data_IF_672686972910
#
_entry.id   IF_672686972910
#
_cell.length_a   1.000
_cell.length_b   1.000
_cell.length_c   1.000
_cell.angle_alpha   90.00
_cell.angle_beta   90.00
_cell.angle_gamma   90.00
#
_symmetry.space_group_name_H-M   'P 1'
#
loop_
_entity.id
_entity.type
_entity.pdbx_description
1 polymer ?
#
# COMPACT_ATOMS: atom_id res chain seq x y z
N UNK A 1 -0.77 30.34 -1.16
CA UNK A 1 -1.94 30.18 -2.13
C UNK A 1 -2.58 28.56 -1.82
N UNK A 2 -3.90 28.58 -1.51
CA UNK A 2 -4.44 27.13 -1.11
C UNK A 2 -4.85 26.57 -2.50
N UNK A 3 -5.10 25.81 -3.04
CA UNK A 3 -5.07 25.22 -4.01
C UNK A 3 -6.96 24.92 -4.22
N UNK A 4 -8.19 25.41 -4.75
CA UNK A 4 -9.64 25.42 -4.69
C UNK A 4 -9.82 23.75 -5.13
N UNK A 5 -10.65 23.42 -4.52
CA UNK A 5 -11.11 22.02 -4.52
C UNK A 5 -12.37 22.29 -5.00
N UNK A 6 -12.67 21.99 -6.55
CA UNK A 6 -13.81 21.45 -7.45
C UNK A 6 -14.86 20.47 -6.95
N UNK A 7 -15.41 20.83 -6.28
CA UNK A 7 -16.91 19.45 -6.08
C UNK A 7 -17.30 19.26 -6.96
N UNK A 8 -17.53 18.19 -8.01
CA UNK A 8 -18.52 17.36 -9.10
C UNK A 8 -19.25 16.80 -8.07
N UNK A 9 -20.78 17.80 -8.20
CA UNK A 9 -21.91 17.76 -7.50
C UNK A 9 -22.15 15.81 -8.34
N UNK A 10 -22.35 14.95 -8.55
CA UNK A 10 -23.52 13.76 -9.09
C UNK A 10 -22.60 12.04 -8.98
N UNK A 11 -24.19 11.50 -8.69
CA UNK A 11 -23.86 10.13 -8.79
C UNK A 11 -22.44 9.54 -7.82
N UNK A 12 -22.94 8.50 -6.66
CA UNK A 12 -22.78 7.65 -6.01
C UNK A 12 -22.09 6.33 -6.76
N UNK A 13 -20.38 6.87 -7.18
CA UNK A 13 -18.75 6.03 -7.54
C UNK A 13 -18.31 6.40 -6.67
N UNK A 14 -17.58 5.50 -6.16
CA UNK A 14 -16.43 5.42 -5.15
C UNK A 14 -15.50 6.40 -6.26
N UNK A 15 -14.96 7.95 -5.67
CA UNK A 15 -14.74 8.63 -6.21
C UNK A 15 -13.06 8.74 -6.84
N UNK A 16 -13.17 8.56 -8.23
CA UNK A 16 -11.41 8.69 -8.85
C UNK A 16 -11.20 10.35 -8.14
N UNK A 17 -9.95 10.37 -7.15
CA UNK A 17 -9.38 11.29 -6.83
C UNK A 17 -7.79 11.82 -7.96
N UNK A 18 -8.34 12.79 -8.70
CA UNK A 18 -7.80 13.90 -9.55
C UNK A 18 -6.42 14.70 -8.28
N UNK A 19 -5.17 14.48 -8.54
CA UNK A 19 -4.42 15.95 -8.01
C UNK A 19 -3.47 16.22 -8.98
N UNK A 20 -3.66 17.39 -9.51
CA UNK A 20 -2.84 18.07 -10.58
C UNK A 20 -2.13 18.91 -10.00
N UNK A 21 -1.05 18.72 -10.06
CA UNK A 21 0.18 19.67 -9.90
C UNK A 21 1.67 19.73 -10.62
N UNK A 22 2.43 20.68 -11.11
CA UNK A 22 3.36 20.68 -12.08
C UNK A 22 4.57 19.48 -11.94
N UNK A 23 3.97 18.52 -11.99
CA UNK A 23 4.38 16.95 -11.73
C UNK A 23 3.30 15.66 -12.33
N UNK A 24 3.85 14.52 -12.14
CA UNK A 24 3.22 13.47 -13.27
C UNK A 24 1.98 13.03 -12.57
N UNK A 25 0.57 13.41 -13.98
CA UNK A 25 -0.26 13.00 -12.95
C UNK A 25 -0.78 11.72 -12.60
N UNK A 26 -1.65 11.61 -10.74
CA UNK A 26 -1.83 10.53 -10.68
C UNK A 26 -2.95 10.42 -10.01
N UNK A 27 -3.39 8.84 -10.28
CA UNK A 27 -4.78 8.50 -9.87
C UNK A 27 -5.12 7.56 -9.35
N UNK A 28 -6.00 7.49 -8.53
CA UNK A 28 -5.89 6.07 -7.47
C UNK A 28 -7.22 5.78 -8.14
N UNK A 29 -7.29 4.26 -8.46
CA UNK A 29 -8.74 3.60 -8.88
C UNK A 29 -8.73 2.03 -8.14
N UNK A 30 -9.68 1.60 -8.08
CA UNK A 30 -9.96 0.17 -7.80
C UNK A 30 -9.10 -0.55 -8.27
N UNK A 31 -8.48 -1.63 -7.68
CA UNK A 31 -7.73 -2.84 -8.14
C UNK A 31 -8.61 -3.86 -9.46
N UNK A 32 -7.69 -4.09 -10.07
CA UNK A 32 -7.77 -5.04 -11.76
C UNK A 32 -6.46 -5.94 -11.79
N UNK A 33 -7.53 -7.22 -12.22
CA UNK A 33 -6.35 -8.09 -12.60
C UNK A 33 -5.28 -7.56 -13.57
N UNK A 34 -5.79 -6.77 -14.56
CA UNK A 34 -4.70 -6.39 -15.44
C UNK A 34 -3.51 -5.74 -15.08
N UNK A 35 -4.00 -4.90 -14.09
CA UNK A 35 -2.77 -4.17 -13.10
C UNK A 35 -2.27 -4.93 -12.24
N UNK A 36 -2.10 -6.32 -12.07
CA UNK A 36 -1.56 -7.30 -11.38
C UNK A 36 -0.15 -7.72 -12.38
N UNK A 37 -0.51 -7.88 -13.63
CA UNK A 37 0.12 -7.88 -14.40
C UNK A 37 1.19 -6.97 -14.94
N UNK A 38 1.02 -5.69 -14.95
CA UNK A 38 1.46 -4.84 -15.62
C UNK A 38 2.39 -4.39 -14.75
N UNK A 39 2.33 -4.10 -12.68
CA UNK A 39 3.13 -3.95 -12.14
C UNK A 39 3.75 -5.30 -11.25
N UNK A 40 3.21 -6.59 -11.64
CA UNK A 40 4.11 -7.79 -11.14
C UNK A 40 5.44 -7.92 -12.68
N UNK A 41 5.51 -7.29 -13.67
CA UNK A 41 6.17 -8.08 -14.52
C UNK A 41 7.28 -6.82 -14.43
N UNK A 42 7.08 -5.59 -13.58
CA UNK A 42 8.50 -4.67 -13.40
C UNK A 42 8.23 -4.23 -11.75
N UNK A 43 8.02 -5.19 -10.42
CA UNK A 43 7.95 -4.96 -10.04
C UNK A 43 9.23 -4.83 -9.03
N UNK A 44 9.49 -3.57 -8.24
CA UNK A 44 10.95 -3.62 -7.80
C UNK A 44 11.50 -4.52 -7.08
N UNK A 45 12.94 -4.79 -6.97
CA UNK A 45 13.73 -6.14 -6.88
C UNK A 45 13.06 -6.40 -5.09
N UNK A 46 13.20 -5.32 -4.25
CA UNK A 46 13.06 -5.71 -2.96
C UNK A 46 11.97 -6.17 -2.65
N UNK A 47 10.88 -5.65 -3.25
CA UNK A 47 9.46 -6.05 -3.95
C UNK A 47 9.16 -7.83 -3.87
N UNK A 48 9.84 -8.16 -5.08
CA UNK A 48 10.14 -9.31 -5.35
C UNK A 48 10.72 -10.30 -4.08
N UNK A 49 11.87 -10.18 -4.26
CA UNK A 49 13.06 -11.06 -2.82
C UNK A 49 11.96 -10.97 -1.43
N UNK A 50 11.06 -9.93 -1.11
CA UNK A 50 10.38 -10.28 -0.24
C UNK A 50 9.21 -10.93 -0.44
N UNK A 51 8.55 -10.77 -1.08
CA UNK A 51 7.46 -11.32 -1.75
C UNK A 51 7.48 -12.88 -1.95
N UNK A 52 8.52 -13.67 -2.73
CA UNK A 52 9.49 -14.71 -2.98
C UNK A 52 9.60 -15.26 -1.33
N UNK A 53 10.28 -14.23 -0.38
CA UNK A 53 10.61 -15.19 0.65
C UNK A 53 9.01 -15.00 1.91
N UNK A 54 8.48 -14.71 1.73
CA UNK A 54 6.85 -14.35 2.46
C UNK A 54 5.98 -15.79 2.07
N UNK A 55 5.96 -15.82 0.48
CA UNK A 55 4.97 -16.38 -0.02
C UNK A 55 5.40 -17.73 -0.68
N UNK A 56 6.47 -17.46 -1.28
CA UNK A 56 6.98 -18.77 -2.34
C UNK A 56 6.26 -18.66 -3.63
N UNK A 57 5.84 -17.42 -3.67
CA UNK A 57 4.91 -17.37 -5.00
C UNK A 57 5.43 -15.90 -6.00
N UNK A 58 5.60 -16.15 -7.30
CA UNK A 58 6.00 -14.54 -8.29
C UNK A 58 5.21 -13.31 -7.98
N UNK A 59 5.72 -12.41 -8.34
CA UNK A 59 4.74 -10.93 -8.05
C UNK A 59 3.62 -10.77 -8.29
N UNK A 60 3.20 -11.37 -9.82
CA UNK A 60 1.98 -11.32 -10.32
C UNK A 60 0.73 -12.54 -9.66
N UNK A 61 1.33 -13.19 -9.02
CA UNK A 61 0.31 -14.26 -8.06
C UNK A 61 0.17 -13.67 -6.63
N UNK A 62 1.23 -12.75 -6.32
CA UNK A 62 1.20 -12.46 -4.95
C UNK A 62 0.02 -11.33 -5.27
N UNK A 63 0.19 -10.37 -6.00
CA UNK A 63 -0.86 -9.10 -6.39
C UNK A 63 -2.16 -9.71 -6.64
N UNK A 64 -2.55 -10.38 -7.43
CA UNK A 64 -3.78 -11.40 -7.43
C UNK A 64 -4.10 -11.75 -6.09
N UNK A 65 -2.83 -12.57 -5.14
CA UNK A 65 -3.84 -12.92 -3.96
C UNK A 65 -4.37 -12.22 -3.00
N UNK A 66 -3.79 -11.20 -2.74
CA UNK A 66 -3.85 -9.96 -2.23
C UNK A 66 -5.01 -9.07 -2.37
N UNK A 67 -5.07 -9.27 -3.70
CA UNK A 67 -6.27 -8.23 -4.35
C UNK A 67 -7.83 -8.85 -4.10
N UNK A 68 -7.48 -10.46 -3.86
CA UNK A 68 -8.60 -11.45 -3.95
C UNK A 68 -8.87 -11.75 -2.33
N UNK A 69 -7.97 -11.17 -1.67
CA UNK A 69 -8.30 -11.41 0.02
C UNK A 69 -8.61 -9.47 0.64
N UNK A 70 -8.65 -8.75 -0.09
CA UNK A 70 -8.46 -7.46 0.12
C UNK A 70 -9.30 -6.51 -0.21
N UNK A 71 -9.80 -5.48 0.43
CA UNK A 71 -10.21 -3.73 -0.31
C UNK A 71 -8.94 -3.44 -0.85
N UNK A 72 -9.02 -3.58 -2.02
CA UNK A 72 -7.90 -3.14 -3.05
C UNK A 72 -7.49 -2.14 -3.88
N UNK A 73 -6.70 -1.22 -3.93
CA UNK A 73 -6.37 0.35 -4.77
C UNK A 73 -5.29 -0.07 -5.54
N UNK A 74 -5.51 0.72 -6.52
CA UNK A 74 -3.83 0.89 -7.54
C UNK A 74 -4.17 2.16 -8.32
N UNK A 75 -2.56 2.71 -7.82
CA UNK A 75 -2.23 3.93 -8.23
C UNK A 75 -1.58 4.23 -9.71
N UNK A 76 -2.35 4.94 -9.87
CA UNK A 76 -1.70 5.48 -11.89
C UNK A 76 -1.05 6.42 -11.84
N UNK A 77 0.51 6.54 -12.07
CA UNK A 77 1.13 7.70 -12.68
C UNK A 77 0.94 7.93 -14.14
N UNK A 78 0.77 8.75 -14.71
CA UNK A 78 0.59 9.34 -16.06
C UNK A 78 -0.31 8.21 -17.05
N UNK A 79 -1.25 7.36 -15.84
CA UNK A 79 -2.17 6.46 -16.68
C UNK A 79 -1.58 4.92 -16.53
N UNK A 80 -0.41 4.98 -16.17
CA UNK A 80 0.55 3.39 -15.90
C UNK A 80 0.05 2.94 -14.86
N UNK A 81 -0.41 1.81 -14.74
CA UNK A 81 -0.07 1.38 -12.83
C UNK A 81 1.38 1.49 -12.25
N UNK A 82 1.48 1.32 -11.31
CA UNK A 82 2.95 1.87 -10.76
C UNK A 82 2.79 1.17 -9.71
N UNK A 83 1.69 1.18 -8.58
CA UNK A 83 1.80 0.93 -7.29
C UNK A 83 0.36 0.02 -6.76
N UNK A 84 0.10 -1.48 -5.91
CA UNK A 84 -1.02 -1.44 -5.91
C UNK A 84 -1.11 -1.50 -4.00
N UNK A 85 -1.96 -1.72 -3.23
CA UNK A 85 -1.72 -1.42 -1.84
C UNK A 85 -3.20 -1.75 -1.62
N UNK A 86 -3.97 -2.15 -0.23
CA UNK A 86 -5.12 -2.88 -0.02
C UNK A 86 -4.95 -3.61 1.54
N UNK A 87 -6.02 -3.31 1.93
CA UNK A 87 -6.18 -4.01 3.57
C UNK A 87 -7.39 -5.13 3.53
N UNK A 88 -7.26 -6.10 3.74
CA UNK A 88 -7.83 -7.68 4.18
C UNK A 88 -8.17 -7.20 5.75
N UNK A 89 -9.15 -8.21 5.96
CA UNK A 89 -9.67 -8.67 7.84
C UNK A 89 -8.82 -9.58 7.97
N UNK A 90 -7.38 -9.07 8.73
CA UNK A 90 -6.91 -10.60 9.43
C UNK A 90 -7.77 -11.16 10.87
N UNK A 91 -8.37 -10.34 11.52
CA UNK A 91 -9.41 -10.59 12.96
C UNK A 91 -10.46 -9.36 12.55
N UNK A 92 -11.50 -10.13 12.58
CA UNK A 92 -12.75 -9.01 12.22
C UNK A 92 -13.12 -8.79 13.58
N UNK A 93 -13.28 -9.51 14.57
CA UNK A 93 -13.50 -9.42 16.12
C UNK A 93 -13.15 -8.49 16.99
N UNK A 94 -11.29 -8.56 16.63
CA UNK A 94 -10.24 -7.63 17.30
C UNK A 94 -10.02 -6.18 15.95
N UNK A 95 -11.23 -6.30 15.46
CA UNK A 95 -10.53 -4.93 14.19
C UNK A 95 -9.12 -4.86 14.04
N UNK A 96 -8.76 -6.10 13.77
CA UNK A 96 -7.45 -6.26 13.10
C UNK A 96 -7.37 -6.20 11.43
N UNK A 97 -6.94 -5.08 10.94
CA UNK A 97 -6.35 -5.38 9.39
C UNK A 97 -5.31 -5.73 8.92
N UNK A 98 -4.78 -6.64 7.93
CA UNK A 98 -3.76 -7.08 6.82
C UNK A 98 -3.52 -5.55 5.83
N UNK A 99 -2.77 -4.94 6.46
CA UNK A 99 -2.20 -3.94 4.91
C UNK A 99 -1.37 -4.23 4.23
N UNK A 100 -1.04 -3.99 3.35
CA UNK A 100 -0.14 -4.41 2.38
C UNK A 100 0.19 -3.31 0.65
N UNK A 101 1.37 -3.38 0.84
CA UNK A 101 1.51 -2.45 -0.76
C UNK A 101 2.87 -2.86 -0.86
N UNK A 102 2.49 -2.89 -2.72
CA UNK A 102 3.49 -3.78 -3.53
C UNK A 102 3.47 -2.39 -4.57
N UNK A 103 5.10 -2.20 -5.60
CA UNK A 103 5.26 -1.40 -6.60
C UNK A 103 6.44 -1.69 -7.27
N UNK A 104 6.49 -0.64 -8.53
CA UNK A 104 7.56 -0.73 -9.28
C UNK A 104 8.73 0.41 -8.79
N UNK A 105 9.61 0.50 -9.61
CA UNK A 105 10.65 1.69 -8.91
C UNK A 105 9.94 2.93 -8.98
N UNK A 106 8.95 3.12 -9.64
CA UNK A 106 8.42 4.62 -9.50
C UNK A 106 8.14 4.76 -8.40
N UNK A 107 8.00 4.01 -7.33
CA UNK A 107 7.71 4.94 -5.55
C UNK A 107 9.09 5.44 -5.45
N UNK A 108 10.43 4.76 -5.65
CA UNK A 108 11.69 5.48 -5.36
C UNK A 108 11.79 6.79 -6.58
N UNK A 109 11.67 6.50 -7.42
CA UNK A 109 11.71 8.28 -8.67
C UNK A 109 10.79 9.48 -7.76
N UNK A 110 9.83 8.52 -7.30
CA UNK A 110 8.80 9.92 -6.96
C UNK A 110 8.75 9.75 -5.79
N UNK A 111 9.88 9.30 -4.55
CA UNK A 111 9.81 9.36 -3.50
C UNK A 111 9.26 10.25 -2.48
N UNK A 112 9.10 11.74 -2.89
CA UNK A 112 8.70 12.75 -2.10
C UNK A 112 6.71 12.84 -2.42
N UNK A 113 6.68 12.53 -3.38
CA UNK A 113 4.83 12.37 -3.62
C UNK A 113 4.41 11.04 -2.47
N UNK A 114 5.63 10.41 -3.03
CA UNK A 114 4.88 8.85 -2.07
C UNK A 114 5.11 8.97 -0.68
N UNK A 115 5.67 9.53 -0.29
CA UNK A 115 5.57 9.93 1.57
C UNK A 115 4.64 10.56 1.63
N UNK A 116 4.28 11.45 1.18
CA UNK A 116 3.22 12.57 1.07
C UNK A 116 2.10 12.16 1.15
N UNK A 117 1.64 11.37 0.25
CA UNK A 117 0.25 10.59 0.15
C UNK A 117 -0.21 9.30 0.57
N UNK A 118 1.27 8.39 1.38
CA UNK A 118 1.16 7.73 2.29
C UNK A 118 0.79 8.05 3.28
N UNK A 119 0.90 8.97 4.23
CA UNK A 119 0.74 9.85 5.03
C UNK A 119 -0.66 10.56 5.21
N UNK A 120 -0.78 10.73 4.08
CA UNK A 120 -2.42 11.82 3.84
C UNK A 120 -3.62 10.64 3.91
N UNK A 121 -3.05 9.39 2.86
CA UNK A 121 -3.71 8.37 2.63
C UNK A 121 -3.82 7.61 4.11
N UNK A 122 -2.96 7.46 4.50
CA UNK A 122 -3.27 6.12 5.73
C UNK A 122 -4.35 6.15 6.64
N UNK A 123 -4.96 7.76 7.15
CA UNK A 123 -6.21 7.41 8.33
C UNK A 123 -7.64 6.87 7.46
N UNK A 124 -7.15 6.76 5.97
CA UNK A 124 -8.11 6.03 5.38
C UNK A 124 -8.64 4.40 5.11
N UNK A 125 -7.14 4.22 5.27
CA UNK A 125 -7.09 2.33 5.59
C UNK A 125 -7.84 1.70 6.76
N UNK A 126 -8.05 3.03 7.73
CA UNK A 126 -8.91 2.11 9.42
C UNK A 126 -10.00 2.39 9.20
N UNK A 127 -10.67 2.62 8.16
CA UNK A 127 -12.39 2.72 8.39
C UNK A 127 -12.99 1.65 8.75
N UNK A 128 -12.93 0.51 8.74
CA UNK A 128 -12.95 -0.87 9.18
C UNK A 128 -12.09 -1.54 10.10
N UNK A 129 -11.33 -0.97 10.73
CA UNK A 129 -9.91 -1.73 11.34
C UNK A 129 -9.75 -0.27 12.57
N UNK A 130 -8.92 -0.78 13.74
CA UNK A 130 -8.53 0.02 14.39
C UNK A 130 -7.06 -0.10 14.48
N UNK A 131 -6.53 -1.22 14.38
CA UNK A 131 -5.31 -1.73 13.87
C UNK A 131 -5.12 -2.44 12.75
N UNK A 132 -3.94 -1.85 11.95
CA UNK A 132 -3.50 -2.92 10.84
C UNK A 132 -1.84 -3.06 11.09
N UNK A 133 -1.39 -4.21 10.34
CA UNK A 133 -0.76 -5.22 10.79
C UNK A 133 -0.14 -5.54 9.65
N UNK A 134 1.06 -6.37 9.66
CA UNK A 134 1.65 -7.10 8.61
C UNK A 134 3.39 -7.24 9.07
N UNK A 135 3.59 -8.19 8.04
CA UNK A 135 5.20 -8.40 8.44
C UNK A 135 5.98 -7.73 7.20
N UNK A 136 7.14 -7.39 7.54
CA UNK A 136 7.92 -6.53 6.58
C UNK A 136 9.64 -7.24 6.54
N UNK A 137 9.89 -7.77 5.59
CA UNK A 137 11.51 -8.79 5.06
C UNK A 137 12.46 -7.75 6.08
N UNK A 138 13.00 -8.20 7.30
CA UNK A 138 14.30 -7.48 7.81
C UNK A 138 15.44 -7.10 6.95
N UNK A 139 15.34 -7.72 5.88
CA UNK A 139 16.16 -7.04 4.85
C UNK A 139 16.12 -6.05 4.33
N UNK A 140 14.52 -5.44 4.32
CA UNK A 140 14.00 -4.53 2.95
C UNK A 140 14.13 -3.21 4.07
N UNK A 141 15.51 -2.97 4.25
CA UNK A 141 15.76 -1.73 4.89
C UNK A 141 14.85 -0.62 4.57
N UNK A 142 14.34 -0.14 3.21
CA UNK A 142 14.13 1.01 2.81
C UNK A 142 12.26 1.14 3.51
N UNK A 143 11.86 -0.21 3.35
CA UNK A 143 10.64 -0.19 3.52
C UNK A 143 10.66 0.05 5.30
N UNK A 144 11.52 -0.81 5.87
CA UNK A 144 11.51 -0.15 7.16
C UNK A 144 11.78 1.24 7.85
N UNK A 145 12.01 1.63 7.27
CA UNK A 145 12.19 3.53 7.42
C UNK A 145 11.09 4.05 6.92
N UNK A 146 10.54 3.75 6.21
CA UNK A 146 9.50 4.06 5.77
C UNK A 146 8.04 3.83 6.78
N UNK A 147 7.93 3.12 7.32
CA UNK A 147 6.72 2.51 8.34
C UNK A 147 7.20 2.76 9.41
N UNK A 148 8.23 2.86 9.76
CA UNK A 148 9.12 3.95 11.00
C UNK A 148 8.78 5.23 11.23
N UNK A 149 8.82 5.88 9.38
CA UNK A 149 8.18 7.35 9.81
C UNK A 149 6.65 7.33 9.42
N UNK A 150 6.53 6.54 9.17
CA UNK A 150 4.74 6.21 8.97
C UNK A 150 3.88 6.36 10.71
N UNK A 151 4.92 5.84 11.34
CA UNK A 151 4.72 5.78 12.61
C UNK A 151 3.86 4.08 13.28
N UNK A 152 4.70 3.33 12.47
CA UNK A 152 4.75 1.87 13.06
C UNK A 152 5.28 1.24 13.96
N UNK A 153 4.72 0.76 14.92
CA UNK A 153 5.59 0.21 15.76
C UNK A 153 5.62 -1.61 15.39
N UNK A 154 6.74 -1.54 15.54
CA UNK A 154 7.51 -3.01 15.26
C UNK A 154 7.45 -3.39 16.81
N UNK A 155 6.79 -4.84 16.55
CA UNK A 155 6.70 -5.65 17.67
C UNK A 155 7.90 -6.90 18.23
N UNK A 156 7.64 -7.31 16.67
CA UNK A 156 8.82 -8.58 17.01
C UNK A 156 9.52 -9.45 15.35
N UNK A 157 10.67 -10.33 16.02
CA UNK A 157 10.99 -10.59 14.87
C UNK A 157 10.70 -11.87 14.60
N UNK A 158 10.28 -12.20 13.32
CA UNK A 158 9.81 -13.92 13.06
C UNK A 158 9.83 -14.82 12.07
N UNK A 159 10.25 -15.73 12.17
CA UNK A 159 11.02 -16.50 10.97
C UNK A 159 9.60 -16.92 9.78
N UNK A 160 9.77 -16.16 8.42
CA UNK A 160 8.91 -16.90 7.19
C UNK A 160 9.76 -17.70 6.04
N UNK A 161 9.75 -19.15 6.59
CA UNK A 161 10.65 -19.91 5.60
C UNK A 161 11.84 -19.94 5.25
N UNK A 162 12.40 -19.47 6.75
CA UNK A 162 13.73 -19.28 7.00
C UNK A 162 14.57 -18.17 6.47
N UNK A 163 13.55 -17.14 6.60
CA UNK A 163 13.98 -15.86 6.63
C UNK A 163 13.14 -14.68 7.72
N UNK A 164 13.93 -13.94 8.03
CA UNK A 164 13.97 -12.78 9.36
C UNK A 164 12.76 -11.74 8.63
N UNK A 165 11.53 -11.71 9.26
CA UNK A 165 10.38 -10.71 8.54
C UNK A 165 10.37 -10.06 10.12
N UNK A 166 10.06 -8.50 10.16
CA UNK A 166 9.64 -7.75 11.96
C UNK A 166 7.83 -7.72 11.31
N UNK A 167 7.46 -8.48 12.39
CA UNK A 167 5.95 -7.85 12.78
C UNK A 167 5.76 -6.17 13.35
N UNK A 168 5.32 -5.83 12.49
CA UNK A 168 4.64 -4.09 12.74
C UNK A 168 2.82 -4.47 13.02
N UNK A 169 2.46 -3.33 13.64
CA UNK A 169 1.50 -2.80 13.59
C UNK A 169 1.52 -0.98 13.64
N UNK A 170 0.16 -0.40 12.92
CA UNK A 170 -0.07 0.99 13.07
C UNK A 170 -1.25 1.13 13.81
N UNK A 171 -1.54 1.55 14.67
CA UNK A 171 -2.79 2.02 15.04
C UNK A 171 -3.78 3.08 14.61
N UNK A 172 -5.07 3.25 14.67
CA UNK A 172 -5.87 4.30 14.13
C UNK A 172 -5.50 5.71 15.17
N UNK A 173 -5.20 6.59 14.86
CA UNK A 173 -4.84 7.96 16.00
C UNK A 173 -6.84 8.49 16.23
N UNK A 174 -6.99 8.40 17.80
CA UNK A 174 -7.78 8.53 18.20
C UNK A 174 -8.15 10.29 18.13
N UNK A 175 -8.26 11.22 17.57
CA UNK A 175 -8.90 12.45 17.98
C UNK A 175 -9.06 12.64 19.13
N UNK A 176 -8.17 13.12 19.84
CA UNK A 176 -8.54 14.12 21.51
C UNK A 176 -9.05 14.97 21.56
#
# INVERSE_FOLDING_TARGET
LRPELRENKGTEHVGEQEFVRHGPVIRIVPARGKHCRSIGRRMRASDVTEVWRSGRVGPVEALRRSMRQSTAFTVLIDGRPEIMYGVGDLNVLAGVGGVWLLGTDAITRNWRWFLRATAEGLPGLFTRHEVLRNAVDRENAASLRWLEWLGAAFLMEIDVHGHPFVLFEMRKRRDV
#
